data_IF_164175828194
#
_entry.id   IF_164175828194
#
_cell.length_a   1.000
_cell.length_b   1.000
_cell.length_c   1.000
_cell.angle_alpha   90.00
_cell.angle_beta   90.00
_cell.angle_gamma   90.00
#
_symmetry.space_group_name_H-M   'P 1'
#
loop_
_entity.id
_entity.type
_entity.pdbx_description
1 polymer ?
#
# COMPACT_ATOMS: atom_id res chain seq x y z
N UNK A 1 -1.39 -12.15 7.51
CA UNK A 1 -1.91 -10.66 7.28
C UNK A 1 -3.40 -10.30 7.72
N UNK A 2 -3.97 -11.21 8.42
CA UNK A 2 -5.87 -11.15 8.01
C UNK A 2 -6.32 -10.25 9.22
N UNK A 3 -5.82 -9.39 9.95
CA UNK A 3 -6.22 -8.47 11.50
C UNK A 3 -5.78 -7.32 11.39
N UNK A 4 -4.42 -7.05 10.34
CA UNK A 4 -3.48 -6.27 10.22
C UNK A 4 -4.11 -4.85 9.66
N UNK A 5 -4.15 -3.76 10.32
CA UNK A 5 -4.43 -2.35 9.74
C UNK A 5 -3.61 -2.12 8.21
N UNK A 6 -2.54 -2.60 7.54
CA UNK A 6 -2.79 -2.67 6.11
C UNK A 6 -3.30 -3.35 5.37
N UNK A 7 -3.66 -4.53 5.95
CA UNK A 7 -4.63 -5.52 5.27
C UNK A 7 -6.16 -5.32 5.01
N UNK A 8 -6.53 -4.23 5.78
CA UNK A 8 -8.21 -3.23 6.18
C UNK A 8 -8.13 -2.27 5.26
N UNK A 9 -6.92 -1.44 5.14
CA UNK A 9 -6.48 -0.58 3.85
C UNK A 9 -6.83 -0.97 2.54
N UNK A 10 -5.92 -1.63 2.49
CA UNK A 10 -5.58 -2.07 1.05
C UNK A 10 -6.89 -3.48 0.18
N UNK A 11 -8.03 -3.75 1.40
CA UNK A 11 -8.85 -4.16 1.16
C UNK A 11 -9.89 -3.48 0.36
N UNK A 12 -9.77 -2.05 0.98
CA UNK A 12 -10.79 -0.81 0.75
C UNK A 12 -10.52 -0.39 -0.28
N UNK A 13 -9.44 -0.30 -1.14
CA UNK A 13 -9.10 0.52 -1.82
C UNK A 13 -9.77 -0.41 -3.56
N UNK A 14 -9.62 0.21 -4.58
CA UNK A 14 -10.40 -0.50 -5.48
C UNK A 14 -9.31 -0.83 -6.48
N UNK A 15 -9.15 -1.25 -7.95
CA UNK A 15 -7.86 -1.65 -8.67
C UNK A 15 -7.58 -0.46 -9.09
N UNK A 16 -8.26 0.86 -9.86
CA UNK A 16 -7.18 1.91 -9.78
C UNK A 16 -6.66 2.44 -8.76
N UNK A 17 -6.86 2.52 -7.69
CA UNK A 17 -6.40 2.85 -6.65
C UNK A 17 -5.08 2.01 -6.29
N UNK A 18 -5.13 0.68 -6.45
CA UNK A 18 -3.98 -0.03 -6.07
C UNK A 18 -2.97 0.04 -7.39
N UNK A 19 -3.09 0.36 -8.59
CA UNK A 19 -2.56 0.34 -9.43
C UNK A 19 -1.18 1.83 -9.38
N UNK A 20 -2.05 3.37 -8.75
CA UNK A 20 -1.69 4.12 -8.40
C UNK A 20 -0.81 3.86 -7.18
N UNK A 21 -0.84 3.05 -6.60
CA UNK A 21 -0.20 3.33 -5.37
C UNK A 21 0.87 2.07 -5.35
N UNK A 22 1.19 0.90 -6.24
CA UNK A 22 2.11 0.55 -6.69
C UNK A 22 3.09 1.40 -7.61
N UNK A 23 2.50 2.70 -8.33
CA UNK A 23 3.19 3.65 -9.25
C UNK A 23 4.24 4.09 -7.95
N UNK A 24 3.25 4.78 -6.97
CA UNK A 24 3.76 5.26 -6.18
C UNK A 24 4.77 4.93 -5.23
N UNK A 25 4.67 3.71 -4.84
CA UNK A 25 5.54 3.06 -3.86
C UNK A 25 7.02 2.65 -4.32
N UNK A 26 6.22 2.25 -6.00
CA UNK A 26 8.06 1.79 -6.78
C UNK A 26 8.51 3.28 -7.23
N UNK A 27 8.67 4.44 -7.22
CA UNK A 27 8.96 5.07 -7.69
C UNK A 27 9.74 6.59 -6.43
N UNK A 28 8.95 6.41 -5.23
CA UNK A 28 9.33 7.03 -4.31
C UNK A 28 10.37 6.28 -3.57
N UNK A 29 9.89 4.88 -3.25
CA UNK A 29 10.86 4.12 -2.32
C UNK A 29 11.39 3.01 -2.90
N UNK A 30 12.57 2.64 -1.99
CA UNK A 30 13.10 1.12 -2.13
C UNK A 30 13.32 0.39 -1.48
N UNK A 31 13.90 -0.91 -1.35
CA UNK A 31 14.04 -1.72 0.14
C UNK A 31 13.08 -2.71 0.47
N UNK A 32 12.96 -2.86 1.44
CA UNK A 32 11.87 -3.92 2.45
C UNK A 32 10.59 -3.55 2.23
N UNK A 33 10.07 -2.31 1.99
CA UNK A 33 8.71 -2.41 1.71
C UNK A 33 8.05 -2.32 0.45
N UNK A 34 9.09 -2.06 -0.49
CA UNK A 34 8.40 -2.25 -2.11
C UNK A 34 8.56 -3.78 -2.30
N UNK A 35 9.68 -4.36 -1.92
CA UNK A 35 9.84 -6.13 -1.96
C UNK A 35 8.63 -6.48 -1.39
N UNK A 36 8.28 -5.93 -0.32
CA UNK A 36 6.99 -6.77 0.69
C UNK A 36 5.66 -6.05 -0.24
N UNK A 37 5.63 -5.34 -0.69
CA UNK A 37 4.29 -5.01 -1.59
C UNK A 37 4.24 -5.64 -2.89
N UNK A 38 5.20 -6.27 -3.76
CA UNK A 38 5.66 -6.78 -4.59
C UNK A 38 5.07 -8.09 -4.63
N UNK A 39 5.09 -9.03 -3.50
CA UNK A 39 4.77 -9.77 -2.56
C UNK A 39 3.27 -9.80 -2.41
N UNK A 40 2.51 -8.83 -1.82
CA UNK A 40 1.20 -9.25 -1.40
C UNK A 40 0.53 -8.16 -2.56
N UNK A 41 1.08 -7.97 -3.35
CA UNK A 41 0.05 -7.37 -4.33
C UNK A 41 -0.77 -8.28 -5.30
N UNK A 42 -0.15 -9.55 -5.55
CA UNK A 42 -1.11 -10.62 -6.55
C UNK A 42 -2.27 -10.86 -5.29
N UNK A 43 -2.50 -10.93 -4.20
CA UNK A 43 -2.83 -11.24 -3.40
C UNK A 43 -4.15 -10.16 -3.32
N UNK A 44 -3.50 -8.47 -3.29
CA UNK A 44 -4.80 -7.89 -3.27
C UNK A 44 -5.32 -8.20 -4.59
N UNK A 45 -4.87 -7.68 -5.40
CA UNK A 45 -5.78 -7.84 -6.97
C UNK A 45 -6.89 -9.36 -6.76
N UNK A 46 -6.63 -10.21 -6.28
CA UNK A 46 -7.50 -11.47 -6.27
C UNK A 46 -8.14 -11.17 -4.72
N UNK A 47 -7.84 -10.05 -4.10
CA UNK A 47 -9.28 -9.99 -2.55
C UNK A 47 -8.81 -11.30 -1.67
N UNK A 48 -7.56 -11.74 -1.97
CA UNK A 48 -7.04 -12.79 -0.80
C UNK A 48 -6.04 -12.61 0.22
N UNK A 49 -6.31 -11.23 0.53
CA UNK A 49 -5.07 -10.69 1.69
C UNK A 49 -5.27 -11.43 2.67
N UNK A 50 -6.27 -12.51 3.26
CA UNK A 50 -6.38 -13.46 4.41
C UNK A 50 -5.48 -14.30 4.28
N UNK A 51 -5.25 -15.06 2.88
CA UNK A 51 -4.28 -16.33 2.57
C UNK A 51 -2.84 -16.06 2.62
N UNK A 52 -2.27 -14.84 2.83
CA UNK A 52 -1.18 -14.30 3.17
C UNK A 52 -0.06 -14.94 4.38
N UNK A 53 0.93 -15.71 3.97
CA UNK A 53 1.59 -16.40 5.26
C UNK A 53 2.13 -15.35 5.56
N UNK A 54 3.01 -14.84 6.89
CA UNK A 54 3.68 -14.25 7.41
C UNK A 54 5.18 -14.79 7.22
N UNK A 55 5.30 -16.42 7.40
CA UNK A 55 6.98 -16.90 7.37
C UNK A 55 7.16 -17.00 5.44
N UNK A 56 6.10 -17.20 4.81
CA UNK A 56 6.36 -17.14 3.88
C UNK A 56 6.91 -15.23 2.72
N UNK A 57 6.19 -14.98 3.74
CA UNK A 57 6.48 -13.01 3.12
C UNK A 57 8.01 -12.83 3.51
N UNK A 58 8.25 -13.46 5.17
CA UNK A 58 9.04 -13.25 5.29
C UNK A 58 10.12 -13.40 4.58
N UNK A 59 10.28 -14.89 4.50
CA UNK A 59 11.36 -15.53 3.31
C UNK A 59 11.54 -14.60 2.12
N UNK A 60 10.49 -14.28 1.51
CA UNK A 60 10.44 -13.51 0.24
C UNK A 60 11.59 -12.15 0.61
N UNK A 61 11.01 -11.37 1.41
CA UNK A 61 11.33 -10.13 1.95
C UNK A 61 12.86 -10.14 2.14
N UNK A 62 13.38 -10.93 3.33
CA UNK A 62 14.39 -10.95 4.07
C UNK A 62 15.26 -12.26 3.72
N UNK A 63 14.75 -13.41 3.40
CA UNK A 63 15.38 -14.27 2.53
C UNK A 63 15.50 -15.84 3.54
N UNK A 64 16.74 -16.30 3.83
CA UNK A 64 16.84 -17.12 4.51
C UNK A 64 17.68 -16.63 5.94
N UNK A 65 16.43 -15.54 6.73
CA UNK A 65 17.27 -14.59 7.79
C UNK A 65 16.01 -15.98 8.41
N UNK A 66 16.39 -15.78 10.19
CA UNK A 66 15.24 -16.59 11.23
C UNK A 66 14.34 -15.23 11.29
N UNK A 67 13.03 -15.82 11.24
CA UNK A 67 12.08 -15.16 11.58
C UNK A 67 11.86 -14.09 12.53
N UNK A 68 11.84 -12.77 12.96
CA UNK A 68 11.99 -12.07 13.70
C UNK A 68 10.73 -11.37 14.37
N UNK A 69 10.33 -11.38 15.20
CA UNK A 69 8.50 -10.64 15.35
C UNK A 69 8.17 -9.34 15.29
N UNK A 70 9.44 -8.71 16.37
CA UNK A 70 9.36 -6.77 15.94
C UNK A 70 10.13 -6.68 14.74
N UNK A 71 10.86 -6.97 13.74
CA UNK A 71 11.48 -6.59 12.32
C UNK A 71 10.27 -6.70 11.82
N UNK A 72 9.33 -7.63 12.05
CA UNK A 72 8.30 -8.07 10.83
C UNK A 72 7.23 -7.38 11.19
N UNK A 73 6.86 -6.94 12.38
CA UNK A 73 6.01 -5.95 13.22
C UNK A 73 6.14 -4.13 12.63
N UNK A 74 7.67 -4.31 12.66
CA UNK A 74 8.56 -2.75 12.30
C UNK A 74 8.06 -2.73 10.60
N UNK A 75 8.38 -3.68 10.01
CA UNK A 75 7.88 -3.94 8.52
C UNK A 75 6.72 -3.40 8.32
N UNK A 76 5.59 -3.83 8.89
CA UNK A 76 4.24 -3.43 8.59
C UNK A 76 4.03 -2.14 9.17
N UNK A 77 4.43 -1.58 10.08
CA UNK A 77 4.16 -0.05 10.29
C UNK A 77 4.79 0.56 9.54
N UNK A 78 6.51 0.66 8.90
CA UNK A 78 6.51 1.37 8.38
C UNK A 78 6.13 1.13 6.53
N UNK A 79 5.42 0.01 6.23
CA UNK A 79 4.71 0.02 5.20
C UNK A 79 2.94 0.90 5.22
N UNK A 80 2.71 0.29 6.37
CA UNK A 80 1.12 1.03 6.50
C UNK A 80 1.55 2.60 6.76
N UNK A 81 2.60 3.43 7.03
CA UNK A 81 2.58 4.64 6.68
C UNK A 81 3.27 4.99 5.68
N UNK A 82 3.94 4.66 4.50
CA UNK A 82 3.96 4.83 3.48
C UNK A 82 2.10 4.77 2.27
N UNK A 83 1.58 3.57 2.83
CA UNK A 83 0.15 3.69 2.62
C UNK A 83 -0.82 4.90 2.66
N UNK A 84 -0.90 5.01 4.36
CA UNK A 84 -1.45 6.24 4.40
C UNK A 84 -1.11 7.43 4.14
N UNK A 85 0.32 7.62 3.82
CA UNK A 85 0.51 8.90 2.85
C UNK A 85 0.33 8.59 1.54
N UNK A 86 0.37 7.79 0.85
CA UNK A 86 -0.15 7.73 -0.32
C UNK A 86 -1.62 8.24 -0.69
N UNK A 87 -2.71 7.65 0.40
CA UNK A 87 -3.67 7.71 0.36
C UNK A 87 -4.24 9.68 0.98
N UNK A 88 -3.74 10.10 1.71
CA UNK A 88 -3.67 11.69 2.08
C UNK A 88 -2.95 12.28 0.75
N UNK A 89 -2.06 12.17 -0.28
CA UNK A 89 -1.68 12.26 -1.36
C UNK A 89 -2.75 12.08 -2.44
N UNK A 90 -3.35 10.96 -2.51
CA UNK A 90 -4.52 10.89 -3.47
C UNK A 90 -5.27 11.39 -3.32
N UNK A 91 -5.93 11.62 -2.05
CA UNK A 91 -7.26 12.44 -2.00
C UNK A 91 -6.91 14.40 -2.38
N UNK A 92 -5.70 14.63 -1.65
CA UNK A 92 -5.42 16.01 -2.11
C UNK A 92 -5.93 16.52 -3.21
N UNK A 93 -5.01 15.83 -4.21
CA UNK A 93 -5.04 15.64 -5.77
C UNK A 93 -6.26 15.94 -6.56
N UNK A 94 -6.66 14.77 -5.85
CA UNK A 94 -8.32 14.87 -6.30
C UNK A 94 -9.32 16.14 -5.46
N UNK A 95 -9.25 16.26 -4.87
CA UNK A 95 -9.69 17.84 -3.80
C UNK A 95 -9.42 18.96 -5.16
N UNK A 96 -7.61 18.87 -5.41
CA UNK A 96 -7.36 19.94 -5.99
C UNK A 96 -8.24 20.10 -7.62
N UNK A 97 -8.12 19.19 -8.31
CA UNK A 97 -9.04 19.16 -9.76
C UNK A 97 -10.12 18.93 -9.10
N UNK A 98 -11.07 19.26 -8.72
CA UNK A 98 -12.49 19.16 -7.83
C UNK A 98 -12.56 20.69 -7.91
N UNK A 99 -11.51 21.58 -6.90
CA UNK A 99 -11.58 22.85 -7.00
C UNK A 99 -11.34 23.33 -8.11
N UNK A 100 -10.57 22.85 -8.89
CA UNK A 100 -10.51 23.62 -10.38
C UNK A 100 -11.20 23.71 -11.25
N UNK A 101 -11.69 22.28 -11.81
CA UNK A 101 -13.31 22.27 -12.18
C UNK A 101 -14.33 23.22 -11.79
N UNK A 102 -14.52 23.46 -10.25
CA UNK A 102 -15.70 24.03 -10.10
C UNK A 102 -15.56 25.42 -10.35
N UNK A 103 -14.03 26.16 -10.18
CA UNK A 103 -13.71 27.33 -10.67
C UNK A 103 -14.16 27.92 -11.73
N UNK A 104 -13.71 26.69 -12.68
CA UNK A 104 -13.90 26.60 -14.19
C UNK A 104 -15.42 27.02 -14.40
N UNK A 105 -16.22 26.19 -13.66
CA UNK A 105 -17.85 25.99 -13.91
C UNK A 105 -18.31 27.80 -13.86
N UNK A 106 -17.80 28.21 -12.50
CA UNK A 106 -18.57 29.49 -11.89
C UNK A 106 -18.14 30.38 -13.37
N UNK A 107 -16.70 30.24 -13.65
CA UNK A 107 -15.93 31.16 -13.96
C UNK A 107 -16.96 31.23 -16.20
N UNK A 108 -17.01 30.34 -16.29
CA UNK A 108 -17.52 30.12 -17.57
C UNK A 108 -19.34 30.26 -17.53
#
# INVERSE_FOLDING_TARGET
>A
MNSTKPAFILNSLSQPELNRFDKYISTQFEGAEVTFWQYIRPFCKERNIVSIDKQKCWKHVFGNKRFHTLKYARLLSDFTKILEAFLVNDQLLKNEIGKQLSLLEIYN
#
